data_IF_033218926742
#
_entry.id   IF_033218926742
#
_cell.length_a   1.000
_cell.length_b   1.000
_cell.length_c   1.000
_cell.angle_alpha   90.00
_cell.angle_beta   90.00
_cell.angle_gamma   90.00
#
_symmetry.space_group_name_H-M   'P 1'
#
loop_
_entity.id
_entity.type
_entity.pdbx_description
1 polymer ?
#
# COMPACT_ATOMS: atom_id res chain seq x y z
N UNK A 1 26.34 -14.15 -38.86
CA UNK A 1 25.63 -13.95 -37.80
C UNK A 1 24.80 -15.03 -37.08
N UNK A 2 25.05 -15.59 -35.82
CA UNK A 2 24.52 -16.06 -35.11
C UNK A 2 24.01 -16.27 -33.72
N UNK A 3 23.04 -16.05 -33.06
CA UNK A 3 22.52 -16.10 -31.67
C UNK A 3 22.89 -17.22 -31.14
N UNK A 4 23.73 -17.40 -30.24
CA UNK A 4 23.91 -18.91 -29.36
C UNK A 4 23.13 -18.73 -27.88
N UNK A 5 23.29 -20.34 -27.40
CA UNK A 5 22.51 -20.44 -26.36
C UNK A 5 22.53 -19.73 -25.11
N UNK A 6 21.77 -19.17 -24.19
CA UNK A 6 22.38 -18.19 -23.11
C UNK A 6 23.18 -19.17 -22.27
N UNK A 7 24.53 -18.30 -22.21
CA UNK A 7 25.33 -18.52 -21.02
C UNK A 7 26.57 -19.37 -21.92
N UNK A 8 27.02 -19.74 -23.07
CA UNK A 8 27.81 -20.00 -23.87
C UNK A 8 28.79 -19.39 -24.06
N UNK A 9 29.73 -19.23 -24.08
CA UNK A 9 31.27 -18.52 -24.71
C UNK A 9 31.15 -17.82 -26.37
N UNK A 10 31.09 -16.67 -26.36
CA UNK A 10 30.86 -16.22 -27.74
C UNK A 10 32.55 -16.44 -28.49
N UNK A 11 32.15 -16.68 -29.64
CA UNK A 11 32.85 -17.32 -30.54
C UNK A 11 32.72 -16.55 -32.05
N UNK A 12 34.08 -17.25 -32.85
CA UNK A 12 34.60 -16.35 -34.10
C UNK A 12 35.18 -17.43 -35.04
N UNK A 13 35.06 -18.04 -36.26
CA UNK A 13 35.47 -18.97 -37.29
C UNK A 13 35.45 -18.28 -38.40
N UNK A 14 36.74 -18.27 -38.66
CA UNK A 14 37.09 -17.46 -40.25
C UNK A 14 36.78 -19.16 -40.96
N UNK A 15 35.70 -18.80 -42.11
CA UNK A 15 35.57 -19.39 -43.23
C UNK A 15 36.22 -19.28 -44.43
N UNK A 16 36.81 -18.09 -44.60
CA UNK A 16 37.39 -17.71 -45.74
C UNK A 16 38.85 -18.01 -45.70
N UNK A 17 39.85 -17.61 -46.76
CA UNK A 17 41.47 -17.85 -46.56
C UNK A 17 42.19 -16.82 -45.54
N UNK A 18 42.95 -16.75 -45.33
CA UNK A 18 43.88 -15.56 -44.95
C UNK A 18 43.95 -14.63 -45.39
N UNK A 19 43.76 -14.34 -46.85
CA UNK A 19 44.01 -13.12 -47.78
C UNK A 19 42.55 -12.53 -47.57
N UNK A 20 41.53 -13.39 -47.59
CA UNK A 20 40.07 -13.01 -48.12
C UNK A 20 39.23 -13.58 -46.47
N UNK A 21 39.24 -13.23 -45.49
CA UNK A 21 38.65 -13.95 -44.65
C UNK A 21 36.83 -13.40 -44.36
N UNK A 22 36.47 -14.56 -44.15
CA UNK A 22 34.92 -14.50 -43.95
C UNK A 22 34.47 -14.94 -42.35
N UNK A 23 34.39 -14.12 -41.80
CA UNK A 23 34.06 -14.27 -39.97
C UNK A 23 32.94 -14.41 -39.47
N UNK A 24 32.18 -15.42 -39.22
CA UNK A 24 31.07 -16.29 -38.70
C UNK A 24 31.58 -16.19 -36.88
N UNK A 25 30.32 -14.79 -36.58
CA UNK A 25 30.40 -14.91 -35.72
C UNK A 25 28.78 -15.75 -34.83
N UNK A 26 29.34 -16.30 -33.74
CA UNK A 26 28.23 -16.23 -32.82
C UNK A 26 27.95 -15.75 -31.22
N UNK A 27 27.34 -15.00 -31.15
CA UNK A 27 26.84 -14.36 -29.79
C UNK A 27 26.68 -14.51 -29.20
N UNK A 28 25.93 -15.46 -27.44
CA UNK A 28 25.37 -16.06 -26.75
C UNK A 28 24.55 -15.16 -26.68
N UNK A 29 23.01 -15.58 -26.11
CA UNK A 29 21.72 -14.46 -25.98
C UNK A 29 22.03 -14.10 -24.25
N UNK A 30 21.77 -13.07 -24.28
CA UNK A 30 21.91 -12.66 -22.68
C UNK A 30 21.03 -13.77 -21.62
N UNK A 31 20.92 -13.96 -20.14
CA UNK A 31 20.36 -14.43 -19.75
C UNK A 31 18.66 -14.26 -19.36
N UNK A 32 17.88 -14.77 -19.35
CA UNK A 32 16.37 -14.34 -19.18
C UNK A 32 16.52 -13.15 -17.45
N UNK A 33 16.03 -12.41 -17.47
CA UNK A 33 15.59 -11.82 -16.46
C UNK A 33 14.80 -12.46 -15.64
N UNK A 34 15.13 -12.23 -14.30
CA UNK A 34 14.16 -12.41 -13.30
C UNK A 34 12.85 -12.18 -13.13
N UNK A 35 11.89 -13.11 -12.59
CA UNK A 35 10.71 -13.32 -12.96
C UNK A 35 10.36 -11.74 -11.63
N UNK A 36 9.31 -11.30 -12.42
CA UNK A 36 8.85 -9.59 -11.19
C UNK A 36 8.20 -10.45 -9.89
N UNK A 37 8.05 -9.82 -8.81
CA UNK A 37 7.59 -9.97 -7.50
C UNK A 37 6.13 -9.71 -7.87
N UNK A 38 5.81 -11.24 -7.00
CA UNK A 38 3.96 -10.92 -7.54
C UNK A 38 3.24 -9.95 -6.89
N UNK A 39 2.42 -9.22 -7.05
CA UNK A 39 1.50 -7.90 -6.51
C UNK A 39 1.09 -8.65 -5.10
N UNK A 40 1.41 -7.84 -4.49
CA UNK A 40 0.65 -7.83 -2.78
C UNK A 40 0.03 -6.79 -2.72
N UNK A 41 -1.13 -6.95 -1.99
CA UNK A 41 -2.46 -5.13 -1.59
C UNK A 41 -3.49 -6.57 -1.30
N UNK A 42 -3.78 -5.15 -0.62
CA UNK A 42 -5.17 -5.29 0.41
C UNK A 42 -5.68 -4.31 0.00
N UNK A 43 -7.26 -4.51 0.00
CA UNK A 43 -8.22 -2.78 0.00
C UNK A 43 -9.54 -3.46 0.36
N UNK A 44 -10.00 -2.33 0.93
CA UNK A 44 -10.75 -2.55 1.89
C UNK A 44 -11.67 -1.32 2.03
N UNK A 45 -13.32 -1.30 2.18
CA UNK A 45 -14.35 -0.17 2.01
C UNK A 45 -15.23 -0.42 3.23
N UNK A 46 -16.14 0.84 3.11
CA UNK A 46 -17.22 0.99 4.21
C UNK A 46 -18.24 1.56 3.69
N UNK A 47 -19.22 1.26 3.75
CA UNK A 47 -20.38 1.96 3.33
C UNK A 47 -21.54 2.61 4.24
N UNK A 48 -22.19 1.71 5.27
CA UNK A 48 -22.66 2.31 6.08
C UNK A 48 -21.91 3.52 6.94
N UNK A 49 -22.89 4.55 7.55
CA UNK A 49 -21.65 5.65 8.48
C UNK A 49 -21.87 4.75 9.58
N UNK A 50 -21.07 5.03 10.23
CA UNK A 50 -20.91 4.67 11.68
C UNK A 50 -20.68 5.69 12.58
N UNK A 51 -20.67 5.59 14.39
CA UNK A 51 -20.40 6.63 14.99
C UNK A 51 -18.94 6.37 15.52
N UNK A 52 -18.26 7.94 15.56
CA UNK A 52 -17.20 7.78 16.25
C UNK A 52 -17.00 8.65 17.29
N UNK A 53 -15.61 8.66 17.96
CA UNK A 53 -15.50 9.54 19.40
C UNK A 53 -13.82 9.64 19.28
N UNK A 54 -13.05 10.22 20.20
CA UNK A 54 -11.62 9.98 20.39
C UNK A 54 -10.94 8.82 20.49
N UNK A 55 -10.35 8.41 20.04
CA UNK A 55 -9.74 7.41 20.15
C UNK A 55 -10.29 6.73 19.10
N UNK A 56 -11.37 6.28 18.03
CA UNK A 56 -11.74 5.43 17.24
C UNK A 56 -11.15 4.88 16.80
N UNK A 57 -10.96 3.53 16.66
CA UNK A 57 -10.52 2.69 15.58
C UNK A 57 -11.68 2.60 14.51
N UNK A 58 -11.37 2.97 13.54
CA UNK A 58 -12.40 2.66 12.38
C UNK A 58 -12.68 1.49 11.33
N UNK A 59 -13.92 1.26 11.29
CA UNK A 59 -14.24 -0.05 10.82
C UNK A 59 -14.94 -0.53 9.35
N UNK A 60 -13.83 -1.36 8.39
CA UNK A 60 -14.25 -1.54 7.51
C UNK A 60 -14.74 -2.65 7.35
N UNK A 61 -16.15 -2.74 6.44
CA UNK A 61 -17.36 -3.49 6.73
C UNK A 61 -16.94 -4.72 5.70
N UNK A 62 -15.81 -4.81 4.62
CA UNK A 62 -15.65 -5.16 2.99
C UNK A 62 -14.60 -5.55 2.78
N UNK A 63 -13.76 -6.50 2.12
CA UNK A 63 -13.10 -6.86 1.45
C UNK A 63 -13.08 -6.14 0.12
N UNK A 64 -12.54 -5.64 -0.43
CA UNK A 64 -12.08 -5.71 -2.01
C UNK A 64 -10.86 -6.57 -3.12
N UNK A 65 -10.35 -5.95 -3.55
CA UNK A 65 -9.34 -6.66 -4.40
C UNK A 65 -8.59 -7.24 -3.05
N UNK A 66 -8.06 -8.10 -3.54
CA UNK A 66 -6.52 -9.05 -2.11
C UNK A 66 -5.88 -10.07 -3.20
N UNK A 67 -4.62 -9.73 -3.01
CA UNK A 67 -3.41 -10.34 -3.56
C UNK A 67 -2.09 -10.32 -2.83
N UNK A 68 -1.77 -11.46 -2.64
CA UNK A 68 -0.72 -11.97 -2.38
C UNK A 68 -1.32 -12.45 -0.53
N UNK A 69 -0.09 -12.56 0.31
CA UNK A 69 0.05 -12.89 1.76
C UNK A 69 0.29 -12.00 2.61
N UNK A 70 0.81 -10.41 1.88
CA UNK A 70 1.67 -9.73 2.92
C UNK A 70 0.23 -8.86 3.95
N UNK A 71 -0.59 -8.58 3.39
CA UNK A 71 -1.51 -8.12 4.19
C UNK A 71 -2.75 -8.92 4.54
N UNK A 72 -3.53 -8.97 5.65
CA UNK A 72 -4.80 -9.26 5.66
C UNK A 72 -5.90 -8.51 6.22
N UNK A 73 -6.81 -8.81 6.22
CA UNK A 73 -8.15 -8.05 6.83
C UNK A 73 -9.23 -8.86 7.12
N UNK A 74 -10.21 -8.68 8.45
CA UNK A 74 -11.41 -9.71 8.73
C UNK A 74 -12.46 -8.83 8.50
N UNK A 75 -13.03 -8.87 7.61
CA UNK A 75 -14.09 -8.14 7.34
C UNK A 75 -15.41 -7.56 8.23
N UNK A 76 -15.15 -6.86 8.64
CA UNK A 76 -16.06 -5.80 10.06
C UNK A 76 -15.44 -5.68 11.09
N UNK A 77 -13.83 -5.43 10.64
CA UNK A 77 -12.85 -5.10 12.06
C UNK A 77 -12.28 -3.98 11.43
N UNK A 78 -11.49 -3.10 12.48
CA UNK A 78 -10.43 -2.19 12.44
C UNK A 78 -9.27 -2.44 12.07
N UNK A 79 -8.84 -3.21 12.18
CA UNK A 79 -7.20 -3.73 11.97
C UNK A 79 -6.96 -4.89 10.87
N UNK A 80 -5.73 -3.94 9.98
CA UNK A 80 -5.21 -4.79 9.31
C UNK A 80 -3.84 -5.23 9.64
N UNK A 81 -3.40 -6.67 9.35
CA UNK A 81 -1.99 -7.05 9.83
C UNK A 81 -1.30 -7.12 8.58
N UNK A 82 -0.17 -6.61 8.86
CA UNK A 82 1.11 -6.98 7.85
C UNK A 82 1.92 -7.91 8.43
N UNK A 83 1.84 -8.95 7.49
CA UNK A 83 2.22 -10.77 7.81
C UNK A 83 3.61 -10.67 7.46
N UNK A 84 4.22 -9.71 6.38
CA UNK A 84 5.72 -9.65 6.43
C UNK A 84 6.60 -8.74 6.19
N UNK A 85 7.42 -8.74 6.56
CA UNK A 85 8.31 -7.33 6.73
C UNK A 85 8.43 -6.94 5.71
N UNK A 86 8.60 -5.58 5.16
CA UNK A 86 8.54 -4.57 4.42
C UNK A 86 8.66 -3.16 4.20
N UNK A 87 8.28 -2.83 3.02
CA UNK A 87 8.08 -1.23 3.00
C UNK A 87 6.35 -1.81 2.11
N UNK A 88 5.34 -0.42 3.28
CA UNK A 88 4.16 -0.34 2.36
C UNK A 88 3.61 0.96 1.84
N UNK A 89 2.54 1.35 1.21
CA UNK A 89 2.15 2.11 0.67
C UNK A 89 0.50 2.10 1.19
N UNK A 90 0.40 2.83 2.03
CA UNK A 90 -1.36 2.85 2.43
C UNK A 90 -2.14 4.15 1.92
N UNK A 91 -2.81 4.09 1.21
CA UNK A 91 -4.13 5.46 0.44
C UNK A 91 -5.46 4.67 1.71
N UNK A 92 -5.84 5.97 1.95
CA UNK A 92 -6.79 6.04 3.01
C UNK A 92 -8.08 7.38 2.18
N UNK A 93 -9.42 7.27 2.62
CA UNK A 93 -10.46 8.14 2.29
C UNK A 93 -11.44 7.90 2.94
N UNK A 94 -12.03 9.18 3.46
CA UNK A 94 -13.36 8.87 3.75
C UNK A 94 -14.39 9.88 4.01
N UNK A 95 -15.77 9.83 4.28
CA UNK A 95 -16.09 11.17 4.72
C UNK A 95 -16.67 10.77 5.91
N UNK A 96 -16.72 12.27 6.89
CA UNK A 96 -16.88 12.19 8.10
C UNK A 96 -17.83 13.95 8.35
N UNK A 97 -18.74 13.67 9.39
CA UNK A 97 -19.71 15.17 9.55
C UNK A 97 -19.96 15.23 10.81
N UNK A 98 -20.33 16.06 11.25
CA UNK A 98 -20.66 16.04 12.74
C UNK A 98 -21.54 15.26 13.39
N UNK A 99 -21.12 14.61 14.67
CA UNK A 99 -22.65 14.15 15.60
C UNK A 99 -23.69 14.63 15.87
N UNK A 100 -24.15 13.97 16.60
CA UNK A 100 -25.63 14.76 17.11
C UNK A 100 -24.98 15.67 18.71
N UNK A 101 -25.24 16.66 19.09
CA UNK A 101 -25.37 17.00 20.14
C UNK A 101 -23.80 17.93 20.30
N UNK A 102 -22.98 17.78 19.46
CA UNK A 102 -21.33 18.70 19.22
C UNK A 102 -21.83 20.26 19.86
N UNK A 103 -20.80 20.56 19.98
CA UNK A 103 -20.46 21.94 19.90
C UNK A 103 -19.26 22.61 18.44
N UNK A 104 -19.80 23.95 18.21
CA UNK A 104 -18.51 24.44 16.93
C UNK A 104 -18.02 25.37 17.48
N UNK A 105 -16.74 25.34 16.83
CA UNK A 105 -16.16 24.72 16.02
C UNK A 105 -16.04 22.94 16.60
N UNK A 106 -15.97 22.34 15.60
CA UNK A 106 -15.50 21.00 15.85
C UNK A 106 -14.59 20.32 15.29
N UNK A 107 -13.28 19.91 15.71
CA UNK A 107 -12.01 19.81 15.07
C UNK A 107 -12.37 17.66 15.07
N UNK A 108 -12.42 17.39 13.97
CA UNK A 108 -12.20 15.70 13.54
C UNK A 108 -11.15 15.47 12.60
N UNK A 109 -10.06 14.87 12.93
CA UNK A 109 -8.64 13.93 12.88
C UNK A 109 -9.00 13.07 12.29
N UNK A 110 -7.89 12.22 11.46
CA UNK A 110 -7.95 10.82 11.21
C UNK A 110 -6.30 10.67 11.04
N UNK A 111 -5.98 9.42 11.88
CA UNK A 111 -4.43 9.71 11.82
C UNK A 111 -4.33 7.55 11.51
N UNK A 112 -3.49 7.00 10.49
CA UNK A 112 -2.57 6.09 10.59
C UNK A 112 -1.69 5.93 12.19
N UNK A 113 -2.39 4.54 12.67
CA UNK A 113 -1.34 3.91 13.50
C UNK A 113 -1.13 2.37 13.07
N UNK A 114 0.71 2.39 13.38
CA UNK A 114 1.03 1.15 12.96
C UNK A 114 1.19 0.42 14.99
N UNK A 115 1.20 -0.75 14.81
CA UNK A 115 1.47 -1.22 16.71
C UNK A 115 0.49 0.10 17.26
N UNK A 116 -0.09 1.05 17.39
CA UNK A 116 -0.75 1.97 18.29
C UNK A 116 0.26 3.12 18.14
N UNK A 117 1.09 3.32 17.33
CA UNK A 117 2.09 4.35 17.25
C UNK A 117 1.29 5.50 15.66
N UNK A 118 1.27 6.38 16.06
CA UNK A 118 1.31 7.03 14.76
C UNK A 118 1.97 6.92 13.74
N UNK A 119 1.36 7.18 12.21
CA UNK A 119 2.34 7.16 11.23
C UNK A 119 3.05 8.18 10.64
N UNK A 120 4.29 8.83 10.52
CA UNK A 120 4.23 10.06 10.26
C UNK A 120 3.65 10.50 8.67
N UNK A 121 3.20 11.77 8.59
CA UNK A 121 2.26 12.00 7.49
C UNK A 121 1.32 11.45 6.76
N UNK A 122 0.98 10.54 7.72
CA UNK A 122 -0.13 9.48 7.40
C UNK A 122 -1.53 10.07 8.64
N UNK A 123 -2.31 11.36 8.30
CA UNK A 123 -2.91 12.21 9.12
C UNK A 123 -3.91 13.13 8.15
N UNK A 124 -4.76 13.41 8.41
CA UNK A 124 -5.76 14.65 8.04
C UNK A 124 -6.54 15.18 9.07
N UNK A 125 -7.22 16.25 8.95
CA UNK A 125 -7.92 16.95 9.97
C UNK A 125 -9.26 17.74 8.94
N UNK A 126 -10.37 18.27 9.48
CA UNK A 126 -11.00 19.18 9.56
C UNK A 126 -11.73 19.88 10.89
N UNK A 127 -12.14 20.81 10.20
CA UNK A 127 -12.59 21.86 11.66
C UNK A 127 -13.66 21.85 10.62
N UNK A 128 -15.26 21.58 11.59
CA UNK A 128 -16.80 21.65 11.04
C UNK A 128 -16.94 22.80 11.49
N UNK A 129 -18.21 23.79 11.23
CA UNK A 129 -18.35 24.83 11.84
C UNK A 129 -20.19 24.78 12.02
N UNK A 130 -20.82 23.97 11.23
CA UNK A 130 -22.42 23.80 11.40
C UNK A 130 -22.36 22.02 11.22
N UNK A 131 -23.47 21.52 11.87
CA UNK A 131 -24.58 20.33 12.25
C UNK A 131 -24.35 19.85 10.43
N UNK A 132 -24.44 20.55 9.56
CA UNK A 132 -24.57 19.80 8.25
C UNK A 132 -23.48 20.19 7.24
N UNK A 133 -22.50 19.87 7.74
CA UNK A 133 -21.42 20.43 7.43
C UNK A 133 -21.09 18.75 6.76
N UNK A 134 -19.81 18.45 6.26
CA UNK A 134 -19.27 17.20 5.58
C UNK A 134 -18.37 17.36 4.70
N UNK A 135 -17.22 16.65 5.08
CA UNK A 135 -15.83 16.85 4.69
C UNK A 135 -15.01 15.39 4.60
N UNK A 136 -14.10 15.38 3.24
CA UNK A 136 -13.38 13.90 2.89
C UNK A 136 -12.20 14.38 3.82
N UNK A 137 -11.69 13.19 4.23
CA UNK A 137 -10.67 13.22 5.08
C UNK A 137 -9.34 11.87 4.63
N UNK A 138 -8.33 12.70 3.77
CA UNK A 138 -7.60 11.50 3.27
C UNK A 138 -6.06 11.40 3.64
N UNK A 139 -5.61 10.66 3.43
CA UNK A 139 -3.65 10.42 3.63
C UNK A 139 -3.35 9.42 2.17
N UNK A 140 -2.19 9.88 2.34
CA UNK A 140 -1.34 8.62 1.72
C UNK A 140 -0.09 8.79 2.20
N UNK A 141 0.45 7.15 2.94
CA UNK A 141 1.81 7.45 3.54
C UNK A 141 2.31 6.15 3.16
N UNK A 142 4.27 6.24 2.94
CA UNK A 142 4.90 4.92 2.98
C UNK A 142 5.28 4.51 4.66
N UNK A 143 5.09 3.46 4.91
CA UNK A 143 5.27 3.05 6.39
C UNK A 143 6.54 1.82 5.96
N UNK A 144 7.40 1.43 7.37
CA UNK A 144 7.91 0.16 7.28
C UNK A 144 7.53 -0.66 7.96
N UNK A 145 7.10 -1.90 7.86
CA UNK A 145 6.94 -3.10 8.88
C UNK A 145 8.48 -3.83 9.40
N UNK A 146 9.25 -3.42 9.96
CA UNK A 146 10.29 -3.67 10.33
C UNK A 146 10.15 -5.90 10.61
N UNK A 147 9.25 -5.65 11.53
CA UNK A 147 8.89 -7.20 11.69
C UNK A 147 7.36 -7.70 11.14
N UNK A 148 7.15 -9.08 11.64
CA UNK A 148 5.67 -9.39 11.28
C UNK A 148 5.06 -10.25 12.30
N UNK A 149 4.20 -10.09 13.01
CA UNK A 149 2.90 -8.96 12.06
C UNK A 149 3.11 -8.20 12.60
N UNK A 150 2.54 -7.04 12.01
CA UNK A 150 2.54 -5.63 12.56
C UNK A 150 0.96 -4.99 12.43
N UNK A 151 0.42 -3.97 13.04
CA UNK A 151 -1.04 -4.04 13.27
C UNK A 151 -1.09 -2.77 12.82
N UNK A 152 -2.03 -2.51 11.60
CA UNK A 152 -2.30 -1.12 11.46
C UNK A 152 -3.89 -0.96 11.31
N UNK A 153 -4.11 0.74 11.96
CA UNK A 153 -5.12 0.77 12.42
C UNK A 153 -5.48 2.40 12.05
N UNK A 154 -6.44 2.84 11.20
CA UNK A 154 -7.33 3.92 10.82
C UNK A 154 -7.63 4.51 11.90
N UNK A 155 -7.37 5.61 12.62
CA UNK A 155 -8.01 6.04 14.10
C UNK A 155 -8.37 7.24 13.88
N UNK A 156 -9.48 7.68 14.13
CA UNK A 156 -10.71 9.28 14.45
C UNK A 156 -10.16 9.74 15.89
N UNK A 157 -10.08 11.29 15.81
CA UNK A 157 -10.15 11.84 17.28
C UNK A 157 -11.34 12.87 16.79
N UNK A 158 -11.97 12.65 17.78
CA UNK A 158 -12.98 14.23 17.50
C UNK A 158 -14.00 13.92 19.01
N UNK A 159 -14.86 14.91 19.58
CA UNK A 159 -16.32 14.44 20.65
C UNK A 159 -17.20 13.24 20.36
N UNK A 160 -17.54 13.93 19.12
CA UNK A 160 -18.76 12.92 18.41
C UNK A 160 -18.73 13.35 16.90
N UNK A 161 -18.48 12.19 16.07
CA UNK A 161 -18.91 12.02 14.39
C UNK A 161 -19.17 10.92 13.97
N UNK A 162 -19.60 11.22 12.67
CA UNK A 162 -20.04 10.18 12.05
C UNK A 162 -18.85 10.19 10.67
N UNK A 163 -18.78 8.69 10.42
CA UNK A 163 -17.77 8.15 9.43
C UNK A 163 -18.22 7.38 8.79
N UNK A 164 -18.16 7.58 7.30
CA UNK A 164 -18.79 6.41 6.10
C UNK A 164 -18.13 6.90 5.02
N UNK A 165 -18.57 5.68 4.05
CA UNK A 165 -18.27 5.90 2.26
C UNK A 165 -16.96 6.17 2.62
N UNK A 166 -15.94 4.66 2.93
CA UNK A 166 -14.60 4.97 3.30
C UNK A 166 -13.79 3.66 2.13
N UNK A 167 -12.50 4.18 2.27
CA UNK A 167 -11.97 3.14 1.62
C UNK A 167 -10.08 3.24 1.89
N UNK A 168 -10.06 1.60 2.07
CA UNK A 168 -8.12 2.00 2.33
C UNK A 168 -7.15 0.91 1.19
N UNK A 169 -6.52 1.21 0.39
CA UNK A 169 -5.63 0.33 -0.10
C UNK A 169 -3.76 0.37 0.49
N UNK A 170 -3.69 -1.01 0.50
CA UNK A 170 -2.42 -1.37 1.59
C UNK A 170 -1.68 -2.31 0.31
N UNK A 171 -0.47 -1.72 -0.06
CA UNK A 171 0.06 -1.91 -1.33
C UNK A 171 1.59 -2.31 -0.78
N UNK A 172 2.44 -3.90 -0.67
CA UNK A 172 3.52 -4.04 0.08
C UNK A 172 4.40 -3.68 -1.69
N UNK A 173 5.37 -2.69 -1.15
CA UNK A 173 6.57 -1.84 -2.15
C UNK A 173 7.55 -2.93 -1.98
N UNK A 174 8.12 -4.06 -1.23
CA UNK A 174 9.09 -4.91 -1.26
C UNK A 174 9.66 -5.25 -0.13
N UNK A 175 11.13 -5.41 -0.01
CA UNK A 175 11.67 -5.71 1.05
C UNK A 175 12.59 -4.59 1.59
N UNK A 176 12.59 -4.20 3.61
CA UNK A 176 13.45 -3.05 3.76
C UNK A 176 14.58 -3.03 3.26
N UNK A 177 14.76 -1.84 2.30
CA UNK A 177 16.84 -2.05 1.76
C UNK A 177 17.48 -2.59 2.78
N UNK A 178 18.38 -3.26 2.89
CA UNK A 178 19.51 -3.20 3.13
C UNK A 178 20.50 -2.27 3.43
N UNK A 179 21.01 -1.56 4.25
CA UNK A 179 21.82 -0.61 3.83
C UNK A 179 23.41 -1.27 3.67
#
# INVERSE_FOLDING_TARGET
MTTGEPGTEASVVNSGTQQDAVLDFTIPQGKTGESGTPVELLSAYSTPAQAGTNGTALIFDRNALSYGTAVSHTAGSSSFTLNKPGVYSVAFQGNFAPGSGVNFPLSVSVSLQQGGSPVAGAAAQHTFHTSSDSANLSFTAPLAAASAPATLQVVGNGTAYLYGIMGITISRLGDIPTT
#
